data_IF_134413004309
#
_entry.id   IF_134413004309
#
_cell.length_a   1.000
_cell.length_b   1.000
_cell.length_c   1.000
_cell.angle_alpha   90.00
_cell.angle_beta   90.00
_cell.angle_gamma   90.00
#
_symmetry.space_group_name_H-M   'P 1'
#
loop_
_entity.id
_entity.type
_entity.pdbx_description
1 polymer ?
#
# COMPACT_ATOMS: atom_id res chain seq x y z
N UNK A 1 -12.76 8.06 -22.58
CA UNK A 1 -11.47 7.75 -23.35
C UNK A 1 -10.14 8.11 -23.12
N UNK A 2 -9.17 7.02 -23.08
CA UNK A 2 -8.44 6.68 -21.78
C UNK A 2 -7.39 7.99 -22.71
N UNK A 3 -6.47 8.67 -21.31
CA UNK A 3 -5.59 9.84 -21.72
C UNK A 3 -4.39 9.49 -21.08
N UNK A 4 -3.08 9.26 -21.35
CA UNK A 4 -2.32 9.21 -20.89
C UNK A 4 -1.03 10.41 -21.39
N UNK A 5 -0.87 11.41 -20.54
CA UNK A 5 0.71 12.01 -20.31
C UNK A 5 1.81 11.57 -19.50
N UNK A 6 2.94 12.29 -20.24
CA UNK A 6 4.14 11.80 -19.64
C UNK A 6 4.22 13.30 -18.86
N UNK A 7 4.55 13.34 -17.66
CA UNK A 7 5.21 14.51 -16.32
C UNK A 7 7.05 14.54 -16.57
N UNK A 8 6.94 15.92 -16.72
CA UNK A 8 8.19 16.27 -16.24
C UNK A 8 8.62 16.63 -14.98
N UNK A 9 7.76 16.87 -14.09
CA UNK A 9 7.92 16.73 -12.75
C UNK A 9 6.82 16.34 -11.64
N UNK A 10 6.74 15.45 -10.65
CA UNK A 10 5.26 15.85 -10.36
C UNK A 10 4.78 16.52 -9.94
N UNK A 11 5.58 17.36 -8.69
CA UNK A 11 5.30 18.36 -7.80
C UNK A 11 4.87 19.82 -8.16
N UNK A 12 5.41 19.66 -9.98
CA UNK A 12 4.97 21.15 -10.34
C UNK A 12 4.21 21.04 -11.07
N UNK A 13 3.73 19.83 -11.41
CA UNK A 13 2.38 19.65 -12.24
C UNK A 13 1.02 19.09 -11.61
N UNK A 14 1.16 18.46 -10.92
CA UNK A 14 0.03 17.70 -10.13
C UNK A 14 -0.19 18.32 -8.45
N UNK A 15 -0.90 19.27 -8.27
CA UNK A 15 -1.24 19.49 -7.08
C UNK A 15 -2.02 18.04 -6.06
N UNK A 16 -1.29 17.59 -5.16
CA UNK A 16 -1.89 16.40 -4.52
C UNK A 16 -1.80 16.81 -3.25
N UNK A 17 -1.79 18.15 -2.97
CA UNK A 17 -1.70 18.94 -1.04
C UNK A 17 -3.06 18.39 -1.26
N UNK A 18 -3.90 18.88 -2.14
CA UNK A 18 -5.72 19.03 -1.53
C UNK A 18 -6.17 17.64 -2.16
N UNK A 19 -5.81 16.33 -2.69
CA UNK A 19 -6.04 15.31 -3.22
C UNK A 19 -6.19 14.30 -2.58
N UNK A 20 -6.72 13.00 -2.68
CA UNK A 20 -6.25 11.79 -2.23
C UNK A 20 -5.89 10.84 -2.79
N UNK A 21 -4.75 10.18 -2.08
CA UNK A 21 -4.44 9.08 -2.70
C UNK A 21 -3.84 7.93 -2.30
N UNK A 22 -4.22 6.76 -3.01
CA UNK A 22 -4.17 5.26 -2.60
C UNK A 22 -2.47 4.99 -1.94
N UNK A 23 -2.31 4.27 -0.67
CA UNK A 23 -0.87 3.73 -0.53
C UNK A 23 -0.64 3.46 -1.98
N UNK A 24 1.12 3.76 -2.61
CA UNK A 24 1.87 3.50 -3.37
C UNK A 24 2.27 1.91 -4.14
N UNK A 25 1.67 1.53 -4.83
CA UNK A 25 1.95 -0.32 -4.49
C UNK A 25 3.97 -0.09 -5.36
N UNK A 26 5.06 -0.61 -4.56
CA UNK A 26 6.07 -0.45 -5.30
C UNK A 26 6.88 -2.11 -5.74
N UNK A 27 7.27 -1.91 -6.88
CA UNK A 27 7.69 -3.36 -7.35
C UNK A 27 8.86 -2.87 -8.59
N UNK A 28 9.63 -3.18 -8.52
CA UNK A 28 10.69 -3.47 -9.57
C UNK A 28 11.20 -1.99 -9.70
N UNK A 29 11.36 -1.65 -8.80
CA UNK A 29 11.88 -0.25 -9.02
C UNK A 29 11.12 0.98 -9.56
N UNK A 30 9.31 0.60 -9.72
CA UNK A 30 8.31 0.95 -10.07
C UNK A 30 7.53 1.66 -9.31
N UNK A 31 6.97 2.73 -9.40
CA UNK A 31 5.52 3.22 -8.31
C UNK A 31 4.86 3.61 -8.71
N UNK A 32 3.56 2.88 -7.85
CA UNK A 32 2.12 3.53 -8.69
C UNK A 32 1.09 3.50 -7.88
N UNK A 33 0.23 4.60 -7.98
CA UNK A 33 -1.20 5.40 -6.92
C UNK A 33 -1.72 5.81 -7.99
N UNK A 34 -2.91 5.66 -7.41
CA UNK A 34 -4.34 6.34 -7.46
C UNK A 34 -4.13 7.26 -7.06
N UNK A 35 -4.77 8.95 -7.48
CA UNK A 35 -5.13 10.06 -6.96
C UNK A 35 -6.28 10.43 -7.30
N UNK A 36 -6.35 11.37 -6.26
CA UNK A 36 -8.18 11.55 -6.57
C UNK A 36 -8.42 13.23 -6.23
N UNK A 37 -9.28 13.98 -7.52
CA UNK A 37 -9.56 15.25 -7.11
C UNK A 37 -8.53 16.21 -7.11
N UNK A 38 -7.48 15.61 -8.30
CA UNK A 38 -5.90 16.08 -8.63
C UNK A 38 -6.48 17.54 -9.56
N UNK A 39 -5.43 18.84 -8.55
CA UNK A 39 -5.45 19.79 -9.65
C UNK A 39 -4.31 19.66 -10.48
N UNK A 40 -4.44 19.20 -12.00
CA UNK A 40 -3.45 19.17 -13.02
C UNK A 40 -3.22 21.08 -13.88
N UNK A 41 -1.81 21.63 -13.50
CA UNK A 41 -1.57 22.71 -13.67
C UNK A 41 -1.09 22.34 -15.51
N UNK A 42 -1.58 22.84 -16.29
CA UNK A 42 -1.33 23.03 -17.40
C UNK A 42 -0.20 23.79 -18.02
N UNK A 43 1.03 22.64 -18.81
CA UNK A 43 2.05 23.48 -19.33
C UNK A 43 1.79 23.06 -20.90
N UNK A 44 2.69 23.62 -21.80
CA UNK A 44 2.66 24.01 -23.27
C UNK A 44 2.99 22.27 -23.44
N UNK A 45 3.85 21.90 -22.87
CA UNK A 45 4.44 20.48 -22.88
C UNK A 45 3.32 19.57 -22.76
N UNK A 46 2.22 19.41 -21.74
CA UNK A 46 1.01 18.32 -21.13
C UNK A 46 0.20 19.14 -22.34
N UNK A 47 -0.26 19.91 -23.03
CA UNK A 47 -1.31 20.82 -24.24
C UNK A 47 -0.86 19.95 -25.38
N UNK A 48 0.39 19.71 -25.77
CA UNK A 48 0.48 19.03 -27.20
C UNK A 48 0.60 18.03 -26.52
N UNK A 49 0.52 16.66 -25.50
CA UNK A 49 0.36 15.67 -25.90
C UNK A 49 -1.48 15.36 -25.42
N UNK A 50 -2.49 16.33 -25.68
CA UNK A 50 -3.66 16.08 -25.26
C UNK A 50 -4.15 15.95 -27.05
N UNK A 51 -5.33 14.58 -26.46
CA UNK A 51 -5.99 14.94 -28.05
C UNK A 51 -7.18 16.12 -28.41
N UNK A 52 -7.33 16.38 -29.54
CA UNK A 52 -8.21 17.65 -29.92
C UNK A 52 -9.55 17.47 -29.25
N UNK A 53 -9.94 16.50 -28.77
CA UNK A 53 -11.46 16.49 -27.80
C UNK A 53 -11.63 17.23 -26.62
N UNK A 54 -10.16 16.82 -25.72
CA UNK A 54 -9.94 17.22 -24.49
C UNK A 54 -9.37 18.68 -24.73
N UNK A 55 -8.59 19.26 -25.75
CA UNK A 55 -8.69 20.61 -25.50
C UNK A 55 -9.73 21.04 -25.83
N UNK A 56 -10.91 21.34 -26.47
CA UNK A 56 -11.65 21.91 -26.75
C UNK A 56 -13.12 21.88 -25.47
N UNK A 57 -12.66 20.99 -24.46
CA UNK A 57 -13.12 20.82 -23.32
C UNK A 57 -12.53 22.10 -22.44
N UNK A 58 -11.16 21.64 -22.20
CA UNK A 58 -10.13 22.83 -21.18
C UNK A 58 -10.43 23.99 -21.88
N UNK A 59 -10.64 24.25 -22.63
CA UNK A 59 -10.59 26.14 -23.54
C UNK A 59 -11.92 26.62 -22.49
N UNK A 60 -12.85 26.23 -22.42
CA UNK A 60 -13.85 26.39 -21.56
C UNK A 60 -13.64 26.90 -19.92
N UNK A 61 -12.51 26.56 -19.34
CA UNK A 61 -12.47 26.17 -18.25
C UNK A 61 -11.47 26.78 -17.41
N UNK A 62 -11.24 27.40 -16.12
CA UNK A 62 -10.10 28.28 -15.55
C UNK A 62 -9.88 27.58 -14.84
N UNK A 63 -9.87 26.45 -13.89
CA UNK A 63 -9.40 25.43 -12.80
C UNK A 63 -9.42 23.74 -13.73
N UNK A 64 -8.18 23.18 -13.43
CA UNK A 64 -8.57 21.69 -14.23
C UNK A 64 -8.39 20.82 -13.19
N UNK A 65 -9.83 20.47 -12.78
CA UNK A 65 -8.94 19.00 -11.80
C UNK A 65 -9.52 17.75 -12.34
N UNK A 66 -8.84 16.69 -12.44
CA UNK A 66 -9.34 15.83 -12.73
C UNK A 66 -9.70 14.70 -11.46
N UNK A 67 -10.89 14.06 -11.73
CA UNK A 67 -11.60 13.38 -10.79
C UNK A 67 -10.64 12.04 -10.01
N UNK A 68 -9.95 11.60 -10.93
CA UNK A 68 -9.15 10.51 -11.14
C UNK A 68 -8.03 10.17 -11.34
N UNK A 69 -7.06 9.68 -10.87
CA UNK A 69 -5.99 9.14 -11.93
C UNK A 69 -5.17 8.21 -11.68
N UNK A 70 -4.36 7.54 -12.21
CA UNK A 70 -3.60 6.57 -12.12
C UNK A 70 -1.92 7.49 -12.38
N UNK A 71 -1.11 7.35 -10.96
CA UNK A 71 0.59 7.80 -11.40
C UNK A 71 1.23 6.77 -11.39
N UNK A 72 2.10 6.62 -12.30
CA UNK A 72 3.03 5.65 -12.71
C UNK A 72 4.75 6.28 -12.73
N UNK A 73 5.26 6.10 -11.40
CA UNK A 73 6.54 6.65 -11.68
C UNK A 73 7.77 5.31 -12.25
N UNK A 74 8.92 5.31 -12.85
CA UNK A 74 9.73 4.29 -13.61
C UNK A 74 11.01 4.58 -12.62
N UNK A 75 12.05 3.51 -12.78
CA UNK A 75 13.28 3.88 -12.43
C UNK A 75 13.33 4.33 -11.40
N UNK A 76 12.73 4.41 -10.02
CA UNK A 76 13.11 5.18 -8.98
C UNK A 76 13.83 3.92 -8.05
N UNK A 77 15.28 5.14 -7.57
CA UNK A 77 16.35 4.79 -6.72
C UNK A 77 16.30 5.00 -5.23
N UNK A 78 15.11 5.85 -4.90
CA UNK A 78 14.88 6.04 -3.34
C UNK A 78 13.38 5.92 -3.16
N UNK A 79 12.90 5.49 -2.35
CA UNK A 79 11.44 5.99 -2.24
C UNK A 79 11.58 5.93 -0.30
N UNK A 80 10.51 6.96 0.55
CA UNK A 80 9.75 7.25 1.66
C UNK A 80 8.22 7.66 1.80
N UNK A 81 7.34 6.06 2.36
CA UNK A 81 6.39 6.79 2.14
C UNK A 81 5.79 6.34 3.75
N UNK A 82 5.33 7.80 4.29
CA UNK A 82 4.84 7.81 5.73
C UNK A 82 3.26 7.82 5.80
N UNK A 83 2.68 7.51 6.39
CA UNK A 83 1.58 7.72 7.02
C UNK A 83 1.15 8.03 8.30
N UNK A 84 1.03 9.40 8.78
CA UNK A 84 0.96 9.83 9.75
C UNK A 84 0.24 9.26 10.80
N UNK A 85 0.50 9.40 12.27
CA UNK A 85 -0.73 8.41 13.19
C UNK A 85 -2.22 9.00 12.98
N UNK A 86 -2.81 7.63 13.45
CA UNK A 86 -4.47 7.74 13.32
C UNK A 86 -4.66 6.94 14.55
N UNK A 87 -5.63 6.66 14.58
CA UNK A 87 -6.79 6.74 15.76
C UNK A 87 -7.10 4.58 15.45
N UNK A 88 -5.96 3.84 14.02
CA UNK A 88 -5.85 2.40 14.11
C UNK A 88 -4.64 2.40 14.29
N UNK A 89 -3.74 2.96 14.19
CA UNK A 89 -2.03 3.21 14.62
C UNK A 89 -1.39 4.16 14.79
N UNK A 90 -1.35 4.16 16.38
CA UNK A 90 -1.02 5.43 17.03
C UNK A 90 0.30 5.51 17.26
N UNK A 91 0.80 4.82 16.12
CA UNK A 91 2.08 5.68 15.48
C UNK A 91 2.33 5.60 14.26
N UNK A 92 3.36 6.69 13.59
CA UNK A 92 3.20 6.67 12.08
C UNK A 92 4.37 5.61 11.36
N UNK A 93 3.68 5.00 10.43
CA UNK A 93 3.45 4.04 9.59
C UNK A 93 4.77 4.40 8.77
N UNK A 94 6.17 3.90 8.33
CA UNK A 94 6.91 4.28 7.34
C UNK A 94 7.86 3.20 6.76
N UNK A 95 7.56 3.04 5.63
CA UNK A 95 7.91 2.22 4.51
C UNK A 95 8.96 2.75 3.56
N UNK A 96 10.33 2.53 3.20
CA UNK A 96 11.55 3.19 2.96
C UNK A 96 12.41 2.18 2.19
N UNK A 97 12.99 2.20 1.05
CA UNK A 97 14.00 1.44 0.75
C UNK A 97 14.75 2.65 -0.21
N UNK A 98 16.86 2.03 -0.22
CA UNK A 98 17.08 2.80 -1.13
C UNK A 98 17.83 1.61 -2.53
N UNK A 99 17.96 2.26 -3.28
CA UNK A 99 18.39 1.05 -4.16
C UNK A 99 20.16 1.41 -4.68
N UNK A 100 20.66 0.17 -5.81
CA UNK A 100 22.31 0.76 -5.61
C UNK A 100 22.55 2.11 -6.00
N UNK A 101 21.70 2.53 -7.20
CA UNK A 101 21.71 3.62 -7.77
C UNK A 101 21.39 5.21 -7.41
N UNK A 102 21.35 4.77 -6.46
CA UNK A 102 20.98 5.84 -5.07
C UNK A 102 21.88 7.25 -5.12
N UNK A 103 21.77 8.20 -5.47
CA UNK A 103 22.81 9.53 -5.65
C UNK A 103 21.99 10.87 -4.47
N UNK A 104 22.82 10.94 -3.06
CA UNK A 104 22.50 12.12 -2.78
C UNK A 104 22.78 13.30 -3.41
N UNK A 105 23.28 13.39 -4.45
CA UNK A 105 23.04 14.74 -5.61
C UNK A 105 22.18 14.29 -6.01
N UNK A 106 21.04 13.90 -6.33
CA UNK A 106 20.23 14.40 -7.30
C UNK A 106 19.14 14.33 -6.78
N UNK A 107 17.75 15.31 -7.27
CA UNK A 107 16.78 15.37 -6.72
C UNK A 107 15.46 14.62 -6.25
N UNK A 108 15.41 14.89 -4.88
CA UNK A 108 14.01 13.94 -4.30
C UNK A 108 12.90 15.03 -4.24
N UNK A 109 12.24 14.37 -5.05
CA UNK A 109 10.52 14.55 -5.50
C UNK A 109 9.57 14.33 -3.74
N UNK A 110 8.99 15.46 -3.57
CA UNK A 110 7.79 14.70 -2.19
C UNK A 110 6.40 15.41 -2.83
N UNK A 111 5.57 15.12 -2.11
CA UNK A 111 4.02 14.99 -1.77
C UNK A 111 3.72 14.87 -0.53
N UNK A 112 2.67 15.91 -0.86
CA UNK A 112 1.68 15.36 0.55
C UNK A 112 0.17 15.12 0.17
N UNK A 113 -0.49 14.14 0.46
CA UNK A 113 -1.76 14.11 -0.17
C UNK A 113 -2.60 13.55 1.71
N UNK A 114 -4.01 13.23 1.27
CA UNK A 114 -4.82 12.06 2.30
C UNK A 114 -4.80 10.99 1.73
N UNK A 115 -4.46 9.94 2.97
CA UNK A 115 -4.47 8.84 2.27
C UNK A 115 -6.32 8.05 2.09
N UNK A 116 -5.94 7.32 0.92
CA UNK A 116 -7.50 6.41 0.81
C UNK A 116 -8.10 5.78 1.76
N UNK A 117 -6.84 5.22 2.14
CA UNK A 117 -6.93 3.99 3.03
C UNK A 117 -5.73 3.94 3.99
N UNK A 118 -5.36 4.31 5.21
CA UNK A 118 -6.17 4.14 6.55
C UNK A 118 -7.09 5.27 6.65
N UNK A 119 -6.91 6.22 5.88
CA UNK A 119 -7.46 8.03 6.03
C UNK A 119 -7.02 8.98 6.73
N UNK A 120 -5.21 8.63 7.14
CA UNK A 120 -4.38 9.35 7.29
C UNK A 120 -3.58 10.35 6.88
N UNK A 121 -3.16 11.15 7.23
CA UNK A 121 -2.05 11.98 6.27
C UNK A 121 -0.85 11.28 5.75
N UNK A 122 -0.66 11.31 4.59
CA UNK A 122 0.69 10.43 3.92
C UNK A 122 1.31 11.19 3.10
N UNK A 123 2.84 11.27 3.44
CA UNK A 123 3.43 11.95 3.02
C UNK A 123 4.67 10.97 2.02
N UNK A 124 5.04 11.42 1.03
CA UNK A 124 5.68 10.57 0.53
C UNK A 124 7.11 11.30 -0.48
N UNK A 125 8.41 10.52 -0.40
CA UNK A 125 9.51 11.04 -0.75
C UNK A 125 9.66 10.08 -1.41
N UNK A 126 10.19 10.66 -2.87
CA UNK A 126 11.54 9.72 -3.89
C UNK A 126 12.13 10.35 -4.84
N UNK A 127 13.37 9.64 -5.28
CA UNK A 127 13.96 9.88 -5.98
C UNK A 127 13.96 9.07 -7.64
N UNK A 128 13.20 9.64 -8.15
CA UNK A 128 13.04 9.17 -9.95
C UNK A 128 14.17 9.23 -10.93
N UNK A 129 14.57 8.25 -11.38
CA UNK A 129 15.72 8.31 -12.59
C UNK A 129 15.07 8.37 -14.09
N UNK A 130 13.75 7.55 -14.18
CA UNK A 130 13.20 7.67 -15.24
C UNK A 130 12.04 8.14 -15.66
N UNK A 131 10.67 7.83 -16.24
CA UNK A 131 9.57 8.65 -16.36
C UNK A 131 8.95 8.40 -15.87
N UNK A 132 8.12 9.66 -15.61
CA UNK A 132 6.64 9.92 -14.74
C UNK A 132 5.47 9.79 -15.62
N UNK A 133 4.41 9.13 -15.37
CA UNK A 133 3.18 8.89 -16.13
C UNK A 133 1.74 9.23 -15.36
N UNK A 134 1.18 9.84 -16.21
CA UNK A 134 -0.45 10.34 -15.64
C UNK A 134 -1.40 9.57 -16.57
N UNK A 135 -2.31 8.73 -15.63
CA UNK A 135 -3.43 7.96 -17.10
C UNK A 135 -4.58 8.58 -16.37
N UNK A 136 -5.61 8.98 -17.37
CA UNK A 136 -7.05 8.83 -16.91
C UNK A 136 -8.39 9.17 -18.08
N UNK A 137 -9.47 8.75 -17.49
CA UNK A 137 -10.50 9.21 -18.86
C UNK A 137 -10.98 10.58 -18.85
N UNK A 138 -11.33 10.72 -19.67
CA UNK A 138 -11.55 11.95 -20.45
C UNK A 138 -12.57 12.54 -19.83
N UNK A 139 -13.89 11.70 -19.03
CA UNK A 139 -15.09 11.77 -18.23
C UNK A 139 -14.29 12.44 -16.52
N UNK A 140 -13.38 12.14 -16.90
CA UNK A 140 -12.80 12.59 -15.03
C UNK A 140 -12.52 14.01 -15.28
N UNK A 141 -12.02 14.41 -16.24
CA UNK A 141 -11.85 16.03 -16.45
C UNK A 141 -12.81 16.56 -16.17
N UNK A 142 -13.38 17.26 -14.67
CA UNK A 142 -13.91 17.83 -13.90
C UNK A 142 -13.60 19.40 -14.32
N UNK A 143 -14.57 20.14 -14.08
CA UNK A 143 -14.72 21.94 -13.88
C UNK A 143 -15.61 21.43 -12.25
N UNK A 144 -14.90 22.64 -11.20
CA UNK A 144 -15.97 22.85 -10.11
C UNK A 144 -15.70 24.15 -9.81
N UNK A 145 -16.53 25.09 -10.15
CA UNK A 145 -16.12 25.74 -9.40
C UNK A 145 -15.65 25.94 -8.02
N UNK A 146 -15.12 27.36 -7.13
CA UNK A 146 -14.12 26.79 -6.14
C UNK A 146 -15.31 26.38 -4.94
N UNK A 147 -16.71 26.72 -4.87
CA UNK A 147 -17.31 27.07 -3.85
C UNK A 147 -18.17 25.23 -3.87
N UNK A 148 -18.31 24.50 -5.22
CA UNK A 148 -19.05 23.05 -5.57
C UNK A 148 -17.36 22.34 -5.38
N UNK A 149 -16.15 22.86 -5.45
CA UNK A 149 -15.20 21.84 -5.07
C UNK A 149 -15.29 22.01 -3.51
N UNK A 150 -15.18 22.51 -2.63
CA UNK A 150 -15.46 22.44 -1.49
C UNK A 150 -16.42 21.60 -0.49
N UNK A 151 -17.81 22.18 -1.15
CA UNK A 151 -18.78 21.27 -1.20
C UNK A 151 -18.68 19.30 -1.78
N UNK A 152 -18.00 19.24 -3.04
CA UNK A 152 -17.79 17.70 -2.59
C UNK A 152 -16.41 17.29 -2.05
N UNK A 153 -15.35 18.01 -1.65
CA UNK A 153 -14.52 17.79 -0.16
C UNK A 153 -15.33 17.29 0.72
N UNK A 154 -16.25 18.51 1.25
CA UNK A 154 -16.86 18.22 2.42
C UNK A 154 -17.82 16.53 2.38
N UNK A 155 -18.42 16.50 1.18
CA UNK A 155 -19.31 15.05 0.98
C UNK A 155 -18.73 14.17 0.89
N UNK A 156 -17.24 14.53 0.17
CA UNK A 156 -16.47 12.90 0.06
C UNK A 156 -15.66 12.64 1.35
N UNK A 157 -15.29 13.83 2.16
CA UNK A 157 -14.81 13.35 3.54
C UNK A 157 -15.88 13.05 4.61
N UNK A 158 -17.27 13.00 4.26
CA UNK A 158 -18.48 13.01 5.40
C UNK A 158 -18.94 10.84 4.49
N UNK A 159 -18.56 11.00 3.45
CA UNK A 159 -18.95 9.63 2.76
C UNK A 159 -17.73 8.90 3.31
N UNK A 160 -16.58 9.89 3.40
CA UNK A 160 -15.23 8.57 4.05
C UNK A 160 -15.22 7.84 6.03
N UNK A 161 -15.99 9.10 6.53
CA UNK A 161 -16.71 9.47 8.10
C UNK A 161 -16.93 7.89 8.17
N UNK A 162 -18.47 7.76 7.04
CA UNK A 162 -19.33 6.66 6.91
C UNK A 162 -19.20 5.81 6.53
N UNK A 163 -18.14 5.56 5.45
CA UNK A 163 -17.34 4.37 4.94
C UNK A 163 -16.21 3.32 6.11
N UNK A 164 -15.62 4.13 7.07
CA UNK A 164 -15.27 3.98 8.20
C UNK A 164 -16.16 3.17 9.12
N UNK A 165 -16.85 3.69 9.44
CA UNK A 165 -17.96 3.47 10.48
C UNK A 165 -18.74 2.30 10.32
N UNK A 166 -19.45 2.41 8.75
CA UNK A 166 -20.09 1.02 8.17
C UNK A 166 -18.83 0.02 8.21
N UNK A 167 -17.74 0.37 7.94
CA UNK A 167 -16.49 -0.89 7.89
C UNK A 167 -16.22 -1.57 9.12
N UNK A 168 -16.26 -0.64 10.49
CA UNK A 168 -16.14 -0.99 11.77
C UNK A 168 -18.03 -1.89 12.19
N UNK A 169 -18.37 -1.53 11.24
CA UNK A 169 -20.10 -2.33 11.91
C UNK A 169 -19.66 -3.57 11.03
N UNK A 170 -19.23 -3.56 9.84
CA UNK A 170 -19.73 -5.00 8.94
C UNK A 170 -18.45 -5.35 9.72
N UNK A 171 -17.60 -5.24 10.31
CA UNK A 171 -16.48 -6.08 11.17
C UNK A 171 -16.44 -6.28 12.44
N UNK A 172 -17.68 -6.41 12.67
CA UNK A 172 -18.49 -7.05 14.00
C UNK A 172 -17.63 -8.46 14.72
N UNK A 173 -16.97 -8.25 15.82
CA UNK A 173 -16.11 -9.48 16.19
C UNK A 173 -17.16 -10.63 16.20
N UNK A 174 -18.48 -10.95 15.80
CA UNK A 174 -19.52 -11.78 16.11
C UNK A 174 -19.14 -12.29 14.54
N UNK A 175 -18.75 -11.82 13.05
CA UNK A 175 -18.47 -12.34 11.97
C UNK A 175 -17.34 -12.66 12.44
N UNK A 176 -16.11 -12.11 12.46
CA UNK A 176 -14.58 -12.58 13.01
C UNK A 176 -14.98 -13.92 13.52
N UNK A 177 -16.05 -14.46 14.58
CA UNK A 177 -16.26 -15.20 15.09
C UNK A 177 -16.74 -16.23 14.34
N UNK A 178 -17.80 -16.11 13.52
CA UNK A 178 -18.05 -16.69 12.65
C UNK A 178 -17.41 -17.31 11.45
N UNK A 179 -16.49 -16.36 10.78
CA UNK A 179 -15.43 -16.91 10.14
C UNK A 179 -14.61 -17.84 10.64
N UNK A 180 -14.32 -17.79 11.78
CA UNK A 180 -13.31 -18.36 12.52
C UNK A 180 -14.15 -20.23 12.78
N UNK A 181 -15.24 -20.09 12.70
CA UNK A 181 -15.91 -21.62 12.33
C UNK A 181 -15.44 -21.94 11.27
N UNK A 182 -15.66 -21.70 10.11
CA UNK A 182 -15.47 -22.56 8.91
C UNK A 182 -14.02 -23.03 8.69
N UNK A 183 -12.90 -22.47 8.82
CA UNK A 183 -11.41 -22.16 9.16
C UNK A 183 -11.32 -23.59 10.16
N UNK A 184 -11.88 -23.15 11.32
CA UNK A 184 -11.24 -23.98 12.33
C UNK A 184 -10.81 -25.75 12.24
N UNK A 185 -11.83 -25.87 11.63
CA UNK A 185 -11.61 -27.66 10.70
C UNK A 185 -10.25 -27.77 10.27
N UNK A 186 -10.10 -26.61 9.60
CA UNK A 186 -8.74 -26.95 8.39
C UNK A 186 -7.36 -26.36 9.46
N UNK A 187 -7.47 -25.07 10.12
CA UNK A 187 -6.53 -24.87 11.11
C UNK A 187 -6.50 -26.18 12.03
N UNK A 188 -7.32 -26.17 12.87
CA UNK A 188 -6.93 -27.55 13.64
C UNK A 188 -6.48 -28.83 12.99
N UNK A 189 -6.76 -29.34 12.18
CA UNK A 189 -6.49 -30.15 11.40
C UNK A 189 -4.77 -30.52 11.17
N UNK A 190 -4.05 -29.13 11.37
CA UNK A 190 -3.06 -28.38 11.05
C UNK A 190 -2.44 -28.36 12.55
N UNK A 191 -2.80 -27.46 13.43
CA UNK A 191 -3.04 -27.63 14.89
C UNK A 191 -2.87 -28.90 16.03
N UNK A 192 -3.41 -29.88 15.68
CA UNK A 192 -4.34 -31.15 16.24
C UNK A 192 -3.42 -32.62 15.62
N UNK A 193 -1.94 -32.30 15.40
CA UNK A 193 -1.21 -33.53 15.44
C UNK A 193 -1.24 -34.13 13.90
N UNK A 194 -1.34 -33.88 12.78
CA UNK A 194 -0.95 -34.46 11.61
C UNK A 194 -0.16 -34.16 10.77
N UNK A 195 0.75 -34.85 10.42
CA UNK A 195 1.95 -34.06 9.33
C UNK A 195 1.43 -33.43 8.33
N UNK A 196 1.79 -32.52 7.78
CA UNK A 196 1.53 -31.50 6.88
C UNK A 196 1.59 -32.56 5.79
N UNK A 197 0.51 -32.77 4.46
CA UNK A 197 1.37 -33.68 3.45
C UNK A 197 1.35 -32.27 2.45
N UNK A 198 1.72 -32.80 0.87
CA UNK A 198 2.14 -31.87 -0.13
C UNK A 198 0.64 -30.97 -0.34
N UNK A 199 -0.34 -31.59 -0.70
CA UNK A 199 -1.51 -31.22 -0.73
C UNK A 199 -2.19 -30.39 0.10
N UNK A 200 -1.54 -30.20 1.22
CA UNK A 200 -2.09 -28.66 2.31
C UNK A 200 -1.18 -27.99 2.10
N UNK A 201 0.03 -28.07 1.37
CA UNK A 201 0.87 -26.97 1.15
C UNK A 201 0.02 -25.95 0.02
N UNK A 202 -0.27 -26.27 -1.21
CA UNK A 202 -0.79 -26.09 -1.98
C UNK A 202 -2.00 -25.46 -1.55
N UNK A 203 -3.21 -25.98 -0.90
CA UNK A 203 -4.22 -25.08 -0.05
C UNK A 203 -3.46 -23.70 0.67
N UNK A 204 -2.90 -23.79 1.43
CA UNK A 204 -1.92 -23.01 2.07
C UNK A 204 -1.78 -21.67 1.29
N UNK A 205 -1.16 -22.27 0.03
CA UNK A 205 -0.26 -21.14 -0.32
C UNK A 205 -1.66 -20.54 -1.40
N UNK A 206 -2.60 -21.31 -1.87
CA UNK A 206 -3.60 -20.40 -2.09
C UNK A 206 -4.51 -19.67 -1.14
N UNK A 207 -4.28 -20.32 0.06
CA UNK A 207 -5.13 -19.13 1.09
C UNK A 207 -4.34 -18.23 2.05
N UNK A 208 -3.11 -18.60 2.00
CA UNK A 208 -2.19 -17.94 2.52
C UNK A 208 -2.38 -16.42 3.42
N UNK A 209 -2.94 -15.27 2.75
CA UNK A 209 -2.87 -14.40 3.13
C UNK A 209 -4.10 -14.28 4.28
N UNK A 210 -5.19 -15.03 4.19
CA UNK A 210 -6.16 -15.30 5.58
C UNK A 210 -5.42 -16.25 6.45
N UNK A 211 -4.98 -17.37 6.44
CA UNK A 211 -3.98 -18.01 7.06
C UNK A 211 -3.10 -17.49 8.37
N UNK A 212 -2.66 -16.24 7.56
CA UNK A 212 -1.54 -15.65 8.45
C UNK A 212 -2.33 -14.68 9.18
N UNK A 213 -3.71 -14.19 9.44
CA UNK A 213 -4.04 -13.71 10.33
C UNK A 213 -4.49 -14.26 11.36
N UNK A 214 -4.47 -16.04 11.58
CA UNK A 214 -4.77 -16.56 12.68
C UNK A 214 -3.36 -17.44 12.79
N UNK A 215 -2.42 -17.12 12.38
CA UNK A 215 -0.99 -18.08 13.20
C UNK A 215 -0.67 -17.24 14.67
N UNK A 216 0.26 -18.42 14.82
CA UNK A 216 1.14 -17.85 15.87
C UNK A 216 2.72 -18.37 15.42
N UNK A 217 3.21 -18.31 16.63
CA UNK A 217 4.77 -18.26 16.08
C UNK A 217 5.11 -19.50 16.39
N UNK A 218 4.21 -20.45 16.88
CA UNK A 218 4.82 -22.16 17.49
C UNK A 218 4.32 -22.86 16.04
N UNK A 219 2.90 -22.25 15.38
CA UNK A 219 2.17 -22.81 14.02
C UNK A 219 3.31 -22.48 13.14
N UNK A 220 3.70 -21.12 13.00
CA UNK A 220 4.29 -20.55 12.01
C UNK A 220 6.24 -21.74 12.06
N UNK A 221 6.89 -22.22 12.87
CA UNK A 221 7.54 -22.82 13.07
C UNK A 221 7.63 -24.16 12.60
N UNK A 222 6.17 -24.89 13.18
CA UNK A 222 5.76 -26.18 12.76
C UNK A 222 5.68 -26.35 11.05
N UNK A 223 5.15 -25.02 10.10
CA UNK A 223 4.80 -25.27 8.55
C UNK A 223 5.95 -25.29 8.36
N UNK A 224 7.20 -24.24 8.35
CA UNK A 224 8.48 -23.81 7.77
C UNK A 224 9.00 -25.46 7.98
N UNK A 225 8.86 -26.10 8.99
CA UNK A 225 9.55 -27.55 9.37
C UNK A 225 9.45 -28.52 8.95
N UNK A 226 7.80 -28.59 8.28
CA UNK A 226 7.29 -29.43 7.35
C UNK A 226 7.55 -29.24 6.15
N UNK A 227 7.81 -27.60 5.38
CA UNK A 227 8.31 -27.38 4.15
C UNK A 227 9.37 -27.77 3.93
N UNK A 228 10.59 -27.97 4.89
CA UNK A 228 11.83 -28.13 4.67
C UNK A 228 12.02 -30.03 4.74
N UNK A 229 11.50 -30.43 5.65
CA UNK A 229 11.31 -32.10 5.56
C UNK A 229 10.61 -32.73 3.84
N UNK A 230 9.40 -31.94 3.48
CA UNK A 230 8.97 -32.26 2.51
C UNK A 230 9.81 -32.00 1.34
N UNK A 231 10.88 -30.93 0.86
CA UNK A 231 11.02 -29.96 -0.06
C UNK A 231 10.36 -28.92 -0.78
N UNK A 232 9.26 -28.76 -0.05
CA UNK A 232 8.92 -27.81 -0.48
C UNK A 232 9.48 -26.45 -0.49
N UNK A 233 9.84 -25.44 -1.36
CA UNK A 233 10.04 -23.89 -1.66
C UNK A 233 8.63 -23.52 -0.98
N UNK A 234 8.60 -22.61 -0.12
CA UNK A 234 8.09 -21.30 0.37
C UNK A 234 8.05 -20.05 -0.56
N UNK A 235 7.11 -20.00 -1.34
CA UNK A 235 7.36 -18.78 -2.41
C UNK A 235 7.57 -17.27 -1.86
N UNK A 236 7.98 -16.38 -2.42
CA UNK A 236 8.72 -15.06 -2.66
C UNK A 236 7.75 -14.48 -1.58
N UNK A 237 6.51 -13.99 -2.18
CA UNK A 237 5.84 -13.44 -1.77
C UNK A 237 4.91 -13.78 -0.25
N UNK A 238 5.09 -15.12 0.13
CA UNK A 238 4.38 -15.67 1.00
C UNK A 238 5.81 -15.51 2.47
N UNK A 239 6.99 -15.33 2.05
CA UNK A 239 7.74 -14.75 3.29
C UNK A 239 7.95 -13.65 3.26
N UNK A 240 7.44 -12.49 2.51
CA UNK A 240 7.69 -11.40 2.36
C UNK A 240 6.57 -10.97 3.61
N UNK A 241 5.16 -11.39 3.25
CA UNK A 241 4.08 -11.51 4.17
C UNK A 241 4.51 -11.92 5.51
N UNK A 242 5.33 -12.93 5.76
CA UNK A 242 5.64 -13.43 7.15
C UNK A 242 6.38 -12.89 7.72
N UNK A 243 7.63 -12.05 7.07
CA UNK A 243 8.21 -11.07 7.46
C UNK A 243 7.65 -9.81 7.77
N UNK A 244 6.63 -9.44 7.09
CA UNK A 244 5.90 -8.19 7.53
C UNK A 244 5.00 -8.68 8.99
N UNK A 245 4.57 -9.81 8.85
CA UNK A 245 3.37 -10.43 10.40
C UNK A 245 4.56 -10.22 11.36
N UNK A 246 5.53 -10.82 10.94
CA UNK A 246 7.10 -11.03 12.35
C UNK A 246 6.83 -9.39 12.99
N UNK A 247 6.70 -8.20 12.21
CA UNK A 247 7.26 -7.14 12.62
C UNK A 247 6.13 -6.55 13.83
N UNK A 248 4.93 -6.73 13.40
CA UNK A 248 3.48 -6.57 13.94
C UNK A 248 3.69 -7.77 15.45
N UNK A 249 3.92 -8.72 15.44
CA UNK A 249 4.54 -9.55 16.71
C UNK A 249 5.65 -9.29 17.17
N UNK A 250 6.82 -9.01 16.82
CA UNK A 250 7.79 -8.17 17.57
C UNK A 250 7.70 -7.61 18.32
N UNK A 251 6.03 -6.28 18.28
CA UNK A 251 5.84 -5.25 19.31
C UNK A 251 5.34 -5.94 20.31
N UNK A 252 4.12 -7.43 20.11
CA UNK A 252 3.75 -7.72 21.06
C UNK A 252 4.22 -9.06 22.20
N UNK A 253 5.35 -9.23 21.68
CA UNK A 253 6.24 -10.25 21.86
C UNK A 253 6.37 -9.65 23.24
N UNK A 254 6.58 -10.60 24.31
CA UNK A 254 6.66 -10.22 25.79
C UNK A 254 8.13 -11.54 26.57
N UNK A 255 7.93 -12.32 25.99
CA UNK A 255 9.10 -13.43 26.70
C UNK A 255 10.08 -13.88 25.79
N UNK A 256 11.23 -14.37 26.28
CA UNK A 256 12.26 -14.48 25.82
C UNK A 256 11.86 -15.68 24.92
N UNK A 257 10.84 -17.00 24.64
CA UNK A 257 10.47 -17.92 24.29
C UNK A 257 10.33 -17.14 22.74
N UNK A 258 9.13 -16.61 22.26
CA UNK A 258 8.77 -16.21 21.79
C UNK A 258 9.99 -15.30 20.44
N UNK A 259 10.43 -14.36 21.42
CA UNK A 259 12.04 -13.51 20.55
C UNK A 259 12.62 -14.79 20.06
N UNK A 260 12.98 -15.99 20.55
CA UNK A 260 13.55 -17.11 19.71
C UNK A 260 12.88 -17.54 18.28
N UNK A 261 11.53 -17.68 19.06
CA UNK A 261 11.10 -18.17 17.65
C UNK A 261 10.99 -17.57 16.70
N UNK A 262 11.15 -16.30 16.74
CA UNK A 262 10.93 -15.05 16.04
C UNK A 262 12.44 -15.17 14.84
N UNK A 263 13.45 -15.20 16.17
CA UNK A 263 14.79 -15.51 15.26
C UNK A 263 14.81 -16.76 14.64
N UNK A 264 14.45 -17.97 15.17
CA UNK A 264 14.67 -18.85 14.34
C UNK A 264 13.61 -19.04 13.04
N UNK A 265 12.34 -18.08 12.89
CA UNK A 265 11.71 -17.98 11.73
C UNK A 265 12.60 -17.07 10.71
N UNK A 266 13.00 -16.56 11.34
CA UNK A 266 13.82 -15.38 10.34
C UNK A 266 15.10 -16.05 9.89
N UNK A 267 15.55 -16.78 10.68
CA UNK A 267 16.93 -17.22 9.75
C UNK A 267 16.46 -18.36 9.05
N UNK A 268 15.50 -19.37 9.45
CA UNK A 268 15.04 -20.47 8.16
C UNK A 268 14.48 -20.25 6.77
N UNK A 269 13.83 -18.66 6.85
CA UNK A 269 13.42 -18.06 5.83
C UNK A 269 14.24 -16.78 5.09
N UNK A 270 15.18 -17.24 5.45
CA UNK A 270 16.20 -16.06 4.94
C UNK A 270 15.43 -14.46 4.47
N UNK A 271 14.95 -14.20 5.86
CA UNK A 271 13.90 -12.95 5.61
C UNK A 271 15.35 -11.70 5.59
N UNK A 272 14.76 -11.08 4.55
CA UNK A 272 15.86 -9.41 4.63
C UNK A 272 15.22 -8.75 5.95
N UNK A 273 16.25 -7.81 6.52
CA UNK A 273 15.98 -7.23 8.06
C UNK A 273 15.29 -6.42 7.39
N UNK A 274 13.84 -6.12 7.53
CA UNK A 274 12.89 -4.95 7.58
C UNK A 274 13.67 -4.20 8.91
N UNK A 275 13.80 -3.00 9.11
CA UNK A 275 14.99 -2.22 9.97
C UNK A 275 13.50 -1.77 10.65
N UNK A 276 13.43 -2.28 12.16
CA UNK A 276 12.64 -1.74 13.22
C UNK A 276 13.74 -0.37 13.79
N UNK A 277 13.15 0.75 13.20
CA UNK A 277 13.00 2.20 13.89
C UNK A 277 13.19 1.91 15.33
N UNK A 278 14.04 1.37 15.91
CA UNK A 278 14.09 1.54 17.35
C UNK A 278 14.22 3.32 17.54
N UNK A 279 13.09 4.03 18.08
CA UNK A 279 13.59 5.63 18.25
C UNK A 279 13.74 5.02 20.51
N UNK A 280 15.21 4.94 19.94
CA UNK A 280 15.56 5.34 21.62
C UNK A 280 15.84 7.14 21.63
N UNK A 281 15.24 7.89 22.56
CA UNK A 281 14.82 8.83 23.29
C UNK A 281 13.59 9.49 22.90
#
# INVERSE_FOLDING_TARGET
MKIKIKLESLEHILNLSNSFCTIPIIMDKSMIFGAYGVDLNMSEYIWYQLPEECKNKIYNYKEHTIKAMIITLTNISAYSVSLSEHEKFKEPITMEEFYEDFSENKKIERFLCKCDFPYSNMSVYFQNLGEIYAEFELEDWVYYEKEVKKEWRIEEIERRKIREIDKLESISLEKIREEKSEFEPLIRKTFETEKLLKKDFEIIFLTYPLVLRYLDLEYLIKFIKSAEELKIEIPENIKYDIGYWLISTEIEVKTEKEKNLIKEIRDKLKLKKVLKKVYED
#
